data_IF_635066513371
#
_entry.id   IF_635066513371
#
_cell.length_a   1.000
_cell.length_b   1.000
_cell.length_c   1.000
_cell.angle_alpha   90.00
_cell.angle_beta   90.00
_cell.angle_gamma   90.00
#
_symmetry.space_group_name_H-M   'P 1'
#
loop_
_entity.id
_entity.type
_entity.pdbx_description
1 polymer ?
#
# COMPACT_ATOMS: atom_id res chain seq x y z
N UNK A 1 12.86 -52.29 -8.43
CA UNK A 1 12.36 -52.15 -9.77
C UNK A 1 11.51 -50.71 -10.03
N UNK A 2 11.52 -49.84 -10.67
CA UNK A 2 12.28 -49.50 -12.11
C UNK A 2 12.96 -48.34 -12.03
N UNK A 3 14.17 -47.75 -13.12
CA UNK A 3 14.91 -46.46 -13.44
C UNK A 3 14.52 -46.22 -14.40
N UNK A 4 14.04 -45.12 -14.48
CA UNK A 4 13.99 -44.24 -15.91
C UNK A 4 14.64 -43.01 -15.43
N UNK A 5 16.05 -42.54 -15.42
CA UNK A 5 16.96 -42.22 -16.68
C UNK A 5 16.27 -40.46 -16.97
N UNK A 6 17.02 -39.70 -16.34
CA UNK A 6 17.99 -38.88 -17.53
C UNK A 6 18.93 -39.14 -17.31
N UNK A 7 19.86 -38.93 -18.56
CA UNK A 7 20.78 -38.87 -19.08
C UNK A 7 21.62 -37.73 -19.12
N UNK A 8 22.69 -37.82 -18.84
CA UNK A 8 23.73 -36.53 -18.93
C UNK A 8 23.68 -35.41 -19.99
N UNK A 9 23.44 -34.25 -19.38
CA UNK A 9 23.91 -33.36 -20.56
C UNK A 9 24.77 -32.22 -19.74
N UNK A 10 26.20 -32.39 -19.81
CA UNK A 10 27.56 -31.82 -20.17
C UNK A 10 27.22 -30.38 -20.09
N UNK A 11 27.19 -29.59 -19.01
CA UNK A 11 28.34 -28.67 -18.79
C UNK A 11 27.68 -27.47 -19.45
N UNK A 12 27.22 -26.52 -18.67
CA UNK A 12 27.33 -24.56 -18.69
C UNK A 12 27.40 -24.12 -17.40
N UNK A 13 28.96 -24.03 -16.94
CA UNK A 13 28.41 -23.44 -15.56
C UNK A 13 28.56 -21.69 -15.67
N UNK A 14 27.30 -21.80 -15.77
CA UNK A 14 26.79 -20.37 -15.65
C UNK A 14 26.82 -20.13 -14.33
N UNK A 15 27.25 -19.27 -13.74
CA UNK A 15 27.26 -18.69 -11.88
C UNK A 15 26.06 -18.17 -11.20
N UNK A 16 24.99 -18.97 -11.61
CA UNK A 16 23.91 -18.47 -11.20
C UNK A 16 24.03 -18.25 -9.39
N UNK A 17 23.96 -17.42 -9.04
CA UNK A 17 24.09 -17.00 -7.55
C UNK A 17 22.24 -17.87 -7.39
N UNK A 18 22.12 -18.94 -6.73
CA UNK A 18 20.48 -19.29 -6.21
C UNK A 18 20.40 -17.82 -5.92
N UNK A 19 18.76 -17.62 -6.25
CA UNK A 19 18.25 -16.31 -5.61
C UNK A 19 17.71 -16.54 -3.94
N UNK A 20 18.71 -15.99 -2.95
CA UNK A 20 18.40 -15.59 -2.04
C UNK A 20 17.20 -15.54 -1.73
N UNK A 21 16.47 -16.55 -1.08
CA UNK A 21 14.87 -16.31 -0.61
C UNK A 21 14.65 -15.04 0.35
N UNK A 22 14.64 -14.15 0.32
CA UNK A 22 14.16 -13.22 1.24
C UNK A 22 13.47 -13.25 1.95
N UNK A 23 12.94 -12.85 3.16
CA UNK A 23 11.57 -13.36 3.81
C UNK A 23 10.40 -12.03 2.92
N UNK A 24 9.10 -12.33 3.09
CA UNK A 24 8.20 -11.79 2.51
C UNK A 24 8.05 -10.21 3.28
N UNK A 25 8.00 -9.27 3.20
CA UNK A 25 7.61 -8.38 4.22
C UNK A 25 6.09 -8.33 4.04
N UNK A 26 5.97 -9.00 5.52
CA UNK A 26 4.17 -8.65 5.77
C UNK A 26 3.44 -7.30 5.63
N UNK A 27 2.36 -7.59 5.47
CA UNK A 27 1.54 -6.00 5.53
C UNK A 27 2.13 -5.16 7.05
N UNK A 28 2.37 -3.57 6.71
CA UNK A 28 2.59 -2.96 8.14
C UNK A 28 1.36 -3.10 8.76
N UNK A 29 1.69 -2.27 10.25
CA UNK A 29 0.41 -2.32 11.26
C UNK A 29 -0.59 -1.40 10.42
N UNK A 30 -1.83 -2.02 10.52
CA UNK A 30 -3.02 -0.60 9.79
C UNK A 30 -2.69 0.37 10.44
N UNK A 31 -2.95 1.59 10.07
CA UNK A 31 -2.80 2.80 10.33
C UNK A 31 -4.15 3.24 11.50
N UNK A 32 -4.48 3.45 12.34
CA UNK A 32 -5.55 3.78 12.97
C UNK A 32 -6.63 4.88 12.31
N UNK A 33 -7.83 4.75 12.40
CA UNK A 33 -8.72 5.76 11.86
C UNK A 33 -8.81 7.07 12.95
N UNK A 34 -9.25 7.90 12.27
CA UNK A 34 -9.07 9.45 12.83
C UNK A 34 -10.55 10.13 12.84
N UNK A 35 -11.07 10.21 14.20
CA UNK A 35 -12.02 11.37 13.97
C UNK A 35 -11.48 12.76 14.13
N UNK A 36 -12.18 13.74 13.24
CA UNK A 36 -12.05 15.07 13.35
C UNK A 36 -14.12 16.07 12.72
N UNK A 37 -14.14 16.62 13.20
CA UNK A 37 -15.57 17.68 13.30
C UNK A 37 -16.64 16.72 12.70
N UNK A 38 -16.61 15.50 13.53
CA UNK A 38 -17.95 14.18 13.30
C UNK A 38 -17.45 13.38 12.46
N UNK A 39 -16.40 13.43 11.25
CA UNK A 39 -16.28 12.17 10.10
C UNK A 39 -15.08 11.46 11.00
N UNK A 40 -15.23 9.77 10.86
CA UNK A 40 -14.48 9.23 10.22
C UNK A 40 -13.42 9.02 9.28
N UNK A 41 -12.26 9.36 9.37
CA UNK A 41 -11.25 9.38 8.52
C UNK A 41 -10.23 7.81 8.60
N UNK A 42 -10.15 6.59 7.34
CA UNK A 42 -9.77 5.59 7.14
C UNK A 42 -8.88 5.37 6.09
N UNK A 43 -8.24 4.27 6.02
CA UNK A 43 -7.24 4.07 4.92
C UNK A 43 -7.08 2.72 4.91
N UNK A 44 -8.46 2.51 3.77
CA UNK A 44 -8.57 0.71 3.34
C UNK A 44 -7.98 -0.28 3.14
N UNK A 45 -7.47 -1.13 3.82
CA UNK A 45 -6.34 -1.88 2.94
C UNK A 45 -6.82 -2.48 1.54
N UNK A 46 -7.76 -2.74 1.24
CA UNK A 46 -8.48 -3.10 -0.34
C UNK A 46 -8.78 -2.16 -1.47
N UNK A 47 -8.91 -0.84 -0.69
CA UNK A 47 -8.76 0.66 -1.37
C UNK A 47 -6.85 1.21 -1.93
N UNK A 48 -6.13 0.58 -2.37
CA UNK A 48 -4.81 1.36 -2.24
C UNK A 48 -4.93 2.71 -2.12
N UNK A 49 -4.09 3.46 -1.59
CA UNK A 49 -3.93 4.74 -1.85
C UNK A 49 -5.04 5.40 -1.57
N UNK A 50 -6.26 5.58 -1.17
CA UNK A 50 -7.38 5.87 -1.00
C UNK A 50 -7.46 5.98 0.71
N UNK A 51 -8.21 7.34 1.04
CA UNK A 51 -8.72 7.42 2.36
C UNK A 51 -10.59 7.58 1.72
N UNK A 52 -11.02 6.84 3.26
CA UNK A 52 -12.41 7.15 2.93
C UNK A 52 -12.99 7.53 4.23
N UNK A 53 -14.19 9.08 3.88
CA UNK A 53 -14.67 9.90 4.76
C UNK A 53 -16.01 8.84 5.52
N UNK A 54 -16.24 8.78 6.72
CA UNK A 54 -17.26 8.11 6.93
C UNK A 54 -17.64 9.28 8.14
N UNK A 55 -19.55 9.35 8.31
CA UNK A 55 -20.46 10.12 9.20
C UNK A 55 -19.89 8.83 10.50
N UNK A 56 -19.13 9.67 11.50
CA UNK A 56 -18.91 8.97 12.92
C UNK A 56 -20.47 7.98 13.40
N UNK A 57 -21.62 8.40 13.44
CA UNK A 57 -22.21 7.84 14.07
C UNK A 57 -22.80 6.83 13.19
N UNK A 58 -23.36 6.81 12.22
CA UNK A 58 -24.29 5.94 11.19
C UNK A 58 -22.84 5.01 10.64
N UNK A 59 -21.75 5.30 10.32
CA UNK A 59 -20.65 4.86 9.61
C UNK A 59 -20.83 4.96 8.33
N UNK A 60 -22.24 5.73 7.71
CA UNK A 60 -21.92 5.69 6.05
C UNK A 60 -20.97 6.31 5.50
N UNK A 61 -20.65 6.08 4.25
CA UNK A 61 -19.55 6.44 3.39
C UNK A 61 -20.24 8.11 2.87
N UNK A 62 -19.40 9.22 3.58
CA UNK A 62 -19.55 10.60 2.82
C UNK A 62 -18.93 10.74 1.86
N UNK A 63 -17.71 10.41 1.62
CA UNK A 63 -16.90 10.52 0.03
C UNK A 63 -15.67 9.66 0.68
N UNK A 64 -14.99 9.15 -0.53
CA UNK A 64 -13.66 8.71 -0.56
C UNK A 64 -12.83 9.39 -1.52
N UNK A 65 -11.25 9.41 -1.63
CA UNK A 65 -10.64 10.17 -2.22
C UNK A 65 -9.23 9.45 -2.20
N UNK A 66 -8.72 9.60 -4.07
CA UNK A 66 -7.60 8.49 -4.29
C UNK A 66 -6.39 10.09 -3.29
N UNK A 67 -5.36 9.31 -2.79
CA UNK A 67 -4.32 10.20 -2.25
C UNK A 67 -2.98 10.08 -3.50
N UNK A 68 -2.45 9.11 -3.74
CA UNK A 68 -1.60 8.45 -4.85
C UNK A 68 -1.85 7.45 -5.68
N UNK A 69 -1.63 7.61 -6.83
CA UNK A 69 -1.36 6.00 -7.65
C UNK A 69 -0.28 5.06 -7.38
N UNK A 70 -0.52 3.96 -6.70
CA UNK A 70 0.28 2.80 -7.30
C UNK A 70 0.72 2.34 -8.74
N UNK A 71 1.63 2.66 -9.43
CA UNK A 71 2.14 1.79 -10.83
C UNK A 71 2.47 0.82 -10.55
N UNK A 72 1.80 -0.41 -10.72
CA UNK A 72 2.03 -1.67 -11.25
C UNK A 72 2.97 -2.08 -12.18
N UNK A 73 4.10 -2.49 -12.24
CA UNK A 73 4.62 -3.41 -13.14
C UNK A 73 4.57 -4.69 -13.04
N UNK A 74 3.47 -5.37 -14.52
CA UNK A 74 2.92 -6.75 -14.73
C UNK A 74 3.83 -7.58 -14.27
N UNK A 75 5.43 -7.01 -14.38
CA UNK A 75 6.33 -8.51 -14.36
C UNK A 75 6.77 -8.80 -12.89
N UNK A 76 6.18 -7.79 -11.96
CA UNK A 76 6.34 -8.53 -10.55
C UNK A 76 5.30 -8.51 -9.56
N UNK A 77 5.12 -9.22 -8.31
CA UNK A 77 4.01 -9.48 -7.61
C UNK A 77 3.56 -8.14 -6.79
N UNK A 78 2.14 -8.35 -6.90
CA UNK A 78 1.40 -7.27 -6.58
C UNK A 78 2.19 -6.71 -5.30
N UNK A 79 1.62 -7.39 -4.26
CA UNK A 79 2.37 -7.11 -3.02
C UNK A 79 3.66 -6.39 -2.35
N UNK A 80 4.65 -7.12 -3.26
CA UNK A 80 5.88 -6.66 -3.19
C UNK A 80 5.57 -5.28 -3.90
N UNK A 81 4.77 -4.54 -4.53
CA UNK A 81 4.88 -2.89 -4.94
C UNK A 81 3.81 -2.15 -4.24
N UNK A 82 2.88 -2.42 -3.12
CA UNK A 82 2.37 -1.96 -2.74
C UNK A 82 2.74 -1.11 -1.73
N UNK A 83 2.10 0.20 -1.28
CA UNK A 83 2.64 0.94 -0.38
C UNK A 83 1.59 1.72 0.50
N UNK A 84 1.41 1.66 1.43
CA UNK A 84 0.18 1.70 2.32
C UNK A 84 -0.18 2.74 3.04
N UNK A 85 -0.60 3.07 3.52
CA UNK A 85 -1.08 4.44 3.99
C UNK A 85 -0.66 4.10 5.38
N UNK A 86 0.34 5.11 6.57
CA UNK A 86 0.78 4.08 8.00
C UNK A 86 0.40 5.43 8.53
N UNK A 87 0.01 6.79 8.09
CA UNK A 87 -0.24 7.90 9.27
C UNK A 87 -1.05 8.33 8.18
N UNK A 88 -2.25 9.39 9.29
CA UNK A 88 -2.94 10.00 9.08
C UNK A 88 -3.28 10.85 10.51
N UNK A 89 -2.89 12.25 10.25
CA UNK A 89 -2.87 13.54 11.08
C UNK A 89 -3.85 14.96 10.57
N UNK A 90 -4.56 15.28 11.25
CA UNK A 90 -5.41 16.37 11.10
C UNK A 90 -4.32 17.49 11.27
N UNK A 91 -4.33 18.48 10.11
CA UNK A 91 -2.95 19.76 9.76
C UNK A 91 -3.80 20.85 9.37
N UNK A 92 -3.24 21.87 10.17
CA UNK A 92 -4.40 23.22 9.37
C UNK A 92 -5.35 22.64 8.83
N UNK A 93 -6.77 22.18 8.91
CA UNK A 93 -7.73 22.06 8.85
C UNK A 93 -7.90 20.95 7.74
N UNK A 94 -6.73 20.81 7.36
CA UNK A 94 -6.88 19.46 6.43
C UNK A 94 -6.43 18.14 6.66
N UNK A 95 -5.96 16.81 6.30
CA UNK A 95 -5.23 15.73 6.66
C UNK A 95 -3.63 15.81 6.59
N UNK A 96 -2.68 15.27 6.98
CA UNK A 96 -1.29 14.85 6.38
C UNK A 96 -1.50 13.59 6.87
N UNK A 97 -1.00 12.88 5.11
CA UNK A 97 -0.97 11.50 5.00
C UNK A 97 0.64 11.22 4.61
N UNK A 98 0.72 10.00 5.50
CA UNK A 98 2.47 9.47 5.07
C UNK A 98 1.94 7.80 4.60
N UNK A 99 2.68 7.29 3.49
CA UNK A 99 2.95 6.18 3.35
C UNK A 99 4.41 5.56 3.21
N UNK A 100 4.23 4.50 3.08
CA UNK A 100 5.60 3.33 3.18
C UNK A 100 6.83 3.47 2.87
N UNK A 101 6.48 4.48 1.56
CA UNK A 101 7.70 5.04 0.98
C UNK A 101 8.12 5.80 1.45
N UNK A 102 7.15 6.75 2.38
CA UNK A 102 7.57 7.63 3.42
C UNK A 102 7.34 9.41 2.55
N UNK A 103 6.67 8.95 1.75
CA UNK A 103 6.06 10.06 0.80
C UNK A 103 4.82 10.92 1.49
N UNK A 104 4.96 12.04 1.72
CA UNK A 104 3.88 12.84 1.99
C UNK A 104 2.72 13.39 1.48
N UNK A 105 1.58 13.97 1.83
CA UNK A 105 1.05 14.66 1.19
C UNK A 105 -0.09 15.34 2.22
N UNK A 106 -0.43 16.38 2.03
CA UNK A 106 -1.57 17.08 2.26
C UNK A 106 -2.75 16.93 1.61
N UNK A 107 -3.88 16.83 2.38
CA UNK A 107 -5.32 16.82 1.88
C UNK A 107 -6.27 18.02 2.13
N UNK A 108 -6.84 18.93 1.35
CA UNK A 108 -7.48 19.63 1.76
C UNK A 108 -9.30 19.40 1.97
N UNK A 109 -9.85 19.29 3.25
CA UNK A 109 -10.96 18.02 3.51
C UNK A 109 -12.34 19.00 2.94
N UNK A 110 -12.26 20.46 2.75
CA UNK A 110 -13.51 21.32 2.19
C UNK A 110 -13.19 20.71 0.57
N UNK A 111 -12.27 21.32 -0.23
CA UNK A 111 -12.11 20.74 -1.23
C UNK A 111 -11.72 19.40 -1.88
N UNK A 112 -11.26 18.68 -1.08
CA UNK A 112 -10.74 17.65 -1.91
C UNK A 112 -9.64 17.52 -2.53
N UNK A 113 -8.66 18.52 -2.43
CA UNK A 113 -7.69 18.49 -3.05
C UNK A 113 -6.18 17.72 -2.74
N UNK A 114 -5.49 17.52 -2.98
CA UNK A 114 -4.23 16.60 -2.92
C UNK A 114 -3.21 17.37 -3.42
N UNK A 115 -2.21 17.12 -2.26
CA UNK A 115 -0.84 18.27 -2.55
C UNK A 115 0.17 17.11 -2.15
N UNK A 116 1.09 16.37 -2.84
CA UNK A 116 2.46 15.78 -2.16
C UNK A 116 3.52 17.14 -2.39
N UNK A 117 3.93 16.72 -0.58
CA UNK A 117 5.28 17.53 -0.17
C UNK A 117 6.64 17.30 -0.36
#
# INVERSE_FOLDING_TARGET
MSKKIYKNLRSKHYNMKEPEITASRGPPKKVKDLVHKGVKYSAPWGKMGYIEARDVNTDEILWDLKVYEVNYLPTLERDVQERYIISLEVKNEGLEIINEGNEKYLVDLETKSVKKV
#
